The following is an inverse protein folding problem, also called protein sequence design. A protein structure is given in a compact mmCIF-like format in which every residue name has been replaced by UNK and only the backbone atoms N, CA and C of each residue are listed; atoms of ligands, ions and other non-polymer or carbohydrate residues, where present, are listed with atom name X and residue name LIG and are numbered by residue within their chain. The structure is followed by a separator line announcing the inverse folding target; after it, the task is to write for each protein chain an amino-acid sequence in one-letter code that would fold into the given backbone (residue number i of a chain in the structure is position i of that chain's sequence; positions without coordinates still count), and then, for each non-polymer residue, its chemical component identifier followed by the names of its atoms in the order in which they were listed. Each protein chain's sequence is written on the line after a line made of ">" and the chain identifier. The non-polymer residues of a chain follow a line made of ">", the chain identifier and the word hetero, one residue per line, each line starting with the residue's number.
data_IF_570184058043
#
_entry.id   IF_570184058043
#
_cell.length_a   1.000
_cell.length_b   1.000
_cell.length_c   1.000
_cell.angle_alpha   90.00
_cell.angle_beta   90.00
_cell.angle_gamma   90.00
#
_symmetry.space_group_name_H-M   'P 1'
#
loop_
_entity.id
_entity.type
_entity.pdbx_description
1 polymer ?
#
# COMPACT_ATOMS: atom_id res chain seq x y z
N UNK A 1 1.44 31.55 -2.22
CA UNK A 1 2.62 31.44 -1.47
C UNK A 1 2.12 31.32 -0.22
N UNK A 2 1.80 29.08 0.23
CA UNK A 2 1.33 28.82 0.96
C UNK A 2 2.10 29.38 2.05
N UNK A 3 1.31 29.79 3.82
CA UNK A 3 1.71 30.15 4.43
C UNK A 3 1.80 28.91 5.30
N UNK A 4 3.17 29.32 5.95
CA UNK A 4 3.57 27.87 7.12
C UNK A 4 2.64 26.93 8.26
N UNK A 5 1.65 27.55 8.30
CA UNK A 5 0.53 27.15 9.00
C UNK A 5 -0.33 26.18 8.31
N UNK A 6 -0.29 26.71 7.29
CA UNK A 6 -1.47 25.77 6.45
C UNK A 6 -1.07 24.26 5.57
N UNK A 7 0.62 24.59 5.61
CA UNK A 7 1.48 23.05 5.41
C UNK A 7 1.63 22.84 6.69
N UNK A 8 1.68 22.96 7.83
CA UNK A 8 1.06 22.28 8.82
C UNK A 8 0.51 21.24 9.45
N UNK A 9 -0.84 22.05 8.85
CA UNK A 9 -2.18 21.14 9.25
C UNK A 9 -2.46 20.68 8.29
N UNK A 10 -2.25 20.44 6.85
CA UNK A 10 -1.83 19.37 5.78
C UNK A 10 -1.59 18.18 6.42
N UNK A 11 -0.36 18.69 6.53
CA UNK A 11 0.54 17.44 7.05
C UNK A 11 0.38 16.54 8.58
N UNK A 12 -0.76 17.06 9.24
CA UNK A 12 -0.84 16.72 10.47
C UNK A 12 -2.05 16.27 9.75
N UNK A 13 -3.10 16.78 9.25
CA UNK A 13 -4.14 16.05 9.02
C UNK A 13 -4.32 14.49 7.76
N UNK A 14 -3.05 14.84 7.03
CA UNK A 14 -2.35 13.49 6.28
C UNK A 14 -2.04 12.66 6.89
N UNK A 15 -1.37 12.54 8.24
CA UNK A 15 -0.65 11.65 9.22
C UNK A 15 -1.86 11.23 9.69
N UNK A 16 -3.05 11.56 10.30
CA UNK A 16 -4.16 11.18 10.89
C UNK A 16 -4.85 10.27 10.21
N UNK A 17 -4.72 10.90 8.92
CA UNK A 17 -5.56 9.45 8.03
C UNK A 17 -4.70 8.75 7.39
N UNK A 18 -3.33 8.62 7.55
CA UNK A 18 -2.68 7.33 7.64
C UNK A 18 -2.86 6.79 8.67
N UNK A 19 -2.54 7.10 10.33
CA UNK A 19 -2.74 6.12 11.39
C UNK A 19 -4.40 5.48 11.33
N UNK A 20 -5.70 6.36 10.58
CA UNK A 20 -6.77 5.37 10.37
C UNK A 20 -6.16 4.46 9.52
N UNK A 21 -5.77 4.66 8.65
CA UNK A 21 -5.81 3.69 7.88
C UNK A 21 -4.75 1.93 7.92
N UNK A 22 -3.97 2.15 8.69
CA UNK A 22 -3.04 1.08 9.61
C UNK A 22 -3.84 0.57 10.52
N UNK A 23 -4.53 0.97 11.14
CA UNK A 23 -5.90 0.63 11.82
C UNK A 23 -6.70 -0.11 11.34
N UNK A 24 -6.98 0.21 10.37
CA UNK A 24 -8.10 -0.56 9.68
C UNK A 24 -7.37 -1.86 9.13
N UNK A 25 -6.13 -1.72 8.23
CA UNK A 25 -5.42 -2.99 7.92
C UNK A 25 -5.08 -3.86 8.99
N UNK A 26 -4.24 -3.48 10.45
CA UNK A 26 -4.41 -3.82 11.78
C UNK A 26 -5.82 -5.26 12.10
N UNK A 27 -6.59 -4.04 12.20
CA UNK A 27 -8.04 -4.74 12.22
C UNK A 27 -8.54 -6.27 11.24
N UNK A 28 -8.23 -5.62 9.49
CA UNK A 28 -8.52 -6.78 8.62
C UNK A 28 -7.59 -7.78 8.43
N UNK A 29 -6.33 -7.53 9.01
CA UNK A 29 -5.26 -8.76 9.32
C UNK A 29 -5.35 -9.70 10.40
N UNK A 30 -5.91 -9.43 11.84
CA UNK A 30 -6.47 -10.13 12.86
C UNK A 30 -7.69 -10.79 12.89
N UNK A 31 -8.68 -10.38 11.68
CA UNK A 31 -9.70 -10.96 10.87
C UNK A 31 -9.41 -12.51 10.08
N UNK A 32 -8.11 -11.83 9.55
CA UNK A 32 -7.59 -13.06 8.36
C UNK A 32 -6.93 -14.14 9.10
N UNK A 33 -7.83 -15.63 8.30
CA UNK A 33 -7.34 -16.32 8.71
C UNK A 33 -5.83 -17.32 7.86
N UNK A 34 -5.97 -16.72 6.75
CA UNK A 34 -5.29 -17.13 5.32
C UNK A 34 -3.75 -16.08 5.62
N UNK A 35 -2.96 -17.17 5.96
CA UNK A 35 -1.36 -16.44 6.39
C UNK A 35 -0.90 -15.68 5.48
N UNK A 36 -0.51 -16.25 4.37
CA UNK A 36 -0.21 -15.69 2.83
C UNK A 36 -1.25 -13.62 3.25
N UNK A 37 -1.73 -13.80 3.34
CA UNK A 37 -2.83 -12.80 3.42
C UNK A 37 -2.46 -11.61 4.12
N UNK A 38 -1.92 -12.32 5.92
CA UNK A 38 -1.97 -11.62 7.27
C UNK A 38 -0.29 -11.14 6.39
N UNK A 39 0.30 -11.61 6.18
CA UNK A 39 1.67 -11.22 5.00
C UNK A 39 1.58 -9.89 4.78
N UNK A 40 0.78 -9.67 3.58
CA UNK A 40 0.32 -8.50 2.59
C UNK A 40 0.24 -7.52 3.66
N UNK A 41 -0.93 -8.11 4.65
CA UNK A 41 -1.75 -6.88 5.36
C UNK A 41 -0.15 -6.61 6.43
N UNK A 42 0.69 -7.44 7.08
CA UNK A 42 1.81 -6.65 7.48
C UNK A 42 2.46 -5.65 6.78
N UNK A 43 3.01 -6.07 5.85
CA UNK A 43 3.61 -5.28 4.99
C UNK A 43 3.15 -4.60 4.37
N UNK A 44 1.97 -4.05 3.62
CA UNK A 44 1.11 -2.85 3.78
C UNK A 44 0.95 -1.86 4.85
N UNK A 45 1.18 -2.84 6.27
CA UNK A 45 1.08 -1.73 7.33
C UNK A 45 2.35 -0.74 7.76
N UNK A 46 3.25 -1.95 7.40
CA UNK A 46 4.59 -1.41 7.78
C UNK A 46 5.45 -0.45 6.90
N UNK A 47 4.69 -0.22 5.22
CA UNK A 47 4.93 0.77 4.48
C UNK A 47 4.40 2.10 5.04
N UNK A 48 2.86 1.85 5.23
CA UNK A 48 2.23 3.34 5.45
C UNK A 48 2.91 3.58 7.12
N UNK A 49 3.05 3.32 7.39
CA UNK A 49 3.89 3.65 8.75
C UNK A 49 5.67 4.39 8.39
N UNK A 50 5.76 3.62 7.33
CA UNK A 50 7.35 4.29 7.20
C UNK A 50 7.24 5.88 6.25
N UNK A 51 6.18 5.66 5.14
CA UNK A 51 5.72 6.79 4.84
C UNK A 51 5.17 7.92 5.88
N UNK A 52 4.27 7.46 6.99
CA UNK A 52 3.41 8.29 7.80
C UNK A 52 4.91 9.00 8.91
N UNK A 53 6.24 7.88 8.96
CA UNK A 53 7.09 8.43 9.78
C UNK A 53 8.35 9.46 8.89
N UNK A 54 8.43 9.65 7.76
CA UNK A 54 8.89 10.25 6.73
C UNK A 54 8.83 11.74 7.01
N UNK A 55 9.94 12.00 6.70
CA UNK A 55 9.75 13.76 6.67
C UNK A 55 9.88 14.30 5.18
N UNK A 56 9.99 13.47 4.25
CA UNK A 56 9.54 13.99 2.70
C UNK A 56 8.00 13.86 2.56
N UNK A 57 7.42 15.53 3.07
CA UNK A 57 6.46 15.73 2.13
C UNK A 57 6.56 15.55 0.40
N UNK A 58 6.43 14.32 0.44
CA UNK A 58 6.21 13.50 -1.28
C UNK A 58 4.97 13.17 -1.03
N UNK A 59 3.92 13.91 -2.02
CA UNK A 59 2.77 13.61 -2.85
C UNK A 59 2.56 12.26 -3.31
N UNK A 60 3.73 11.69 -3.70
CA UNK A 60 3.88 10.65 -4.72
C UNK A 60 3.94 9.24 -3.74
N UNK A 61 4.59 9.70 -2.79
CA UNK A 61 4.32 8.51 -2.00
C UNK A 61 3.27 8.45 -0.88
N UNK A 62 2.79 9.18 -1.01
CA UNK A 62 0.79 9.37 -0.05
C UNK A 62 0.04 8.36 -0.81
N UNK A 63 0.23 8.98 -2.42
CA UNK A 63 -0.55 8.72 -3.27
C UNK A 63 -0.59 7.23 -3.40
N UNK A 64 0.88 6.59 -3.21
CA UNK A 64 1.35 4.82 -3.96
C UNK A 64 0.68 4.92 -2.27
N UNK A 65 0.91 5.30 -1.13
CA UNK A 65 0.01 4.37 0.20
C UNK A 65 -1.40 4.22 0.35
N UNK A 66 -1.88 5.42 -1.00
CA UNK A 66 -3.16 5.06 -0.66
C UNK A 66 -3.73 3.89 -1.71
N UNK A 67 -2.78 3.64 -2.66
CA UNK A 67 -3.14 2.87 -4.16
C UNK A 67 -2.82 1.47 -3.27
N UNK A 68 -2.01 1.46 -1.95
CA UNK A 68 -1.40 -0.14 -1.25
C UNK A 68 -2.50 -0.25 -0.72
N UNK A 69 -3.81 0.53 0.28
CA UNK A 69 -4.25 0.29 0.83
C UNK A 69 -5.69 -0.15 0.13
N UNK A 70 -5.82 0.80 -1.27
CA UNK A 70 -7.10 0.16 -2.16
C UNK A 70 -7.07 -0.79 -2.53
N UNK A 71 -5.83 -1.67 -2.92
CA UNK A 71 -5.72 -3.36 -3.14
C UNK A 71 -5.79 -4.26 -2.19
N UNK A 72 -5.84 -3.63 -1.02
CA UNK A 72 -5.47 -4.20 0.51
C UNK A 72 -7.05 -4.51 0.89
N UNK A 73 -7.89 -3.53 0.54
CA UNK A 73 -9.44 -3.46 1.38
C UNK A 73 -9.72 -4.48 -0.23
N UNK A 74 -9.51 -4.38 -1.37
CA UNK A 74 -10.03 -5.34 -2.40
C UNK A 74 -9.68 -6.49 -2.16
N UNK A 75 -8.42 -7.00 -1.51
CA UNK A 75 -7.90 -8.28 -1.00
C UNK A 75 -8.99 -8.78 -0.27
N UNK A 76 -8.90 -7.60 1.04
CA UNK A 76 -10.32 -7.82 2.24
C UNK A 76 -11.72 -8.79 1.58
N UNK A 77 -12.02 -7.67 0.90
CA UNK A 77 -13.54 -8.35 0.23
C UNK A 77 -13.60 -9.39 -0.45
N UNK A 78 -12.76 -9.68 -0.80
CA UNK A 78 -12.00 -11.00 -2.03
C UNK A 78 -12.03 -11.90 -0.93
N UNK A 79 -11.25 -12.02 -0.05
CA UNK A 79 -11.77 -13.16 1.20
C UNK A 79 -12.49 -13.28 1.66
N UNK A 80 -13.38 -12.06 1.93
CA UNK A 80 -14.54 -12.11 3.01
C UNK A 80 -15.42 -13.05 2.58
N UNK A 81 -15.85 -14.18 3.69
CA UNK A 81 -16.15 -15.41 3.28
C UNK A 81 -15.79 -16.98 2.61
N UNK A 82 -14.16 -16.66 2.53
CA UNK A 82 -14.16 -17.65 1.83
C UNK A 82 -13.11 -18.61 2.62
N UNK A 83 -13.11 -19.66 2.84
CA UNK A 83 -12.48 -20.71 4.05
C UNK A 83 -10.90 -20.95 2.99
N UNK A 84 -9.50 -21.00 3.74
CA UNK A 84 -8.44 -20.83 3.48
C UNK A 84 -8.19 -21.77 2.03
N UNK A 85 -8.95 -23.25 2.16
CA UNK A 85 -8.82 -24.22 1.09
C UNK A 85 -9.85 -23.70 -0.01
N UNK A 86 -10.31 -22.67 0.29
CA UNK A 86 -11.29 -22.55 -1.21
C UNK A 86 -10.64 -21.58 -1.83
N UNK A 87 -9.52 -20.64 -1.64
CA UNK A 87 -8.37 -19.79 -2.37
C UNK A 87 -8.04 -20.50 -2.82
N UNK A 88 -8.05 -20.05 -4.60
CA UNK A 88 -7.34 -20.70 -5.50
C UNK A 88 -5.91 -20.36 -6.09
N UNK A 89 -5.05 -21.08 -6.48
CA UNK A 89 -3.50 -20.69 -6.41
C UNK A 89 -3.93 -19.26 -7.47
N UNK A 90 -4.35 -19.00 -8.18
CA UNK A 90 -4.35 -17.85 -8.57
C UNK A 90 -4.29 -16.38 -8.11
N UNK A 91 -5.31 -16.71 -6.72
CA UNK A 91 -5.07 -15.62 -5.80
C UNK A 91 -3.99 -15.90 -5.11
N UNK A 92 -3.80 -16.87 -3.93
CA UNK A 92 -3.08 -17.19 -3.84
C UNK A 92 -1.52 -16.39 -4.48
N UNK A 93 -1.45 -16.52 -5.36
CA UNK A 93 -0.01 -15.76 -6.31
C UNK A 93 -0.39 -14.69 -6.31
N UNK A 94 -1.40 -14.01 -6.59
CA UNK A 94 -1.40 -12.53 -6.85
C UNK A 94 -1.11 -11.83 -4.84
N UNK A 95 -1.22 -12.83 -4.24
CA UNK A 95 -1.35 -11.98 -2.69
C UNK A 95 0.06 -11.88 -2.26
N UNK A 96 0.98 -13.13 -2.91
CA UNK A 96 2.68 -13.53 -2.83
C UNK A 96 3.12 -12.38 -3.64
N UNK A 97 2.58 -12.19 -4.97
CA UNK A 97 3.12 -10.77 -5.65
C UNK A 97 2.67 -9.46 -4.95
N UNK A 98 1.56 -9.42 -4.31
CA UNK A 98 1.44 -8.26 -3.30
C UNK A 98 2.30 -7.95 -2.59
N UNK A 99 2.72 -9.05 -1.93
CA UNK A 99 3.40 -8.94 -0.53
C UNK A 99 4.95 -8.17 -0.77
N UNK A 100 4.98 -9.08 -2.32
CA UNK A 100 6.90 -8.57 -2.54
C UNK A 100 6.65 -7.21 -3.27
N UNK A 101 5.65 -6.66 -3.63
CA UNK A 101 5.48 -5.56 -4.39
C UNK A 101 5.77 -4.29 -3.47
N UNK A 102 4.52 -4.72 -1.90
CA UNK A 102 4.75 -4.13 -0.57
C UNK A 102 6.24 -3.57 -0.65
N UNK A 103 6.76 -4.80 -0.43
CA UNK A 103 8.04 -5.16 0.56
C UNK A 103 9.35 -4.35 -0.12
N UNK A 104 9.19 -4.09 -1.62
CA UNK A 104 10.23 -3.55 -2.47
C UNK A 104 9.99 -2.08 -2.69
N UNK A 105 8.67 -1.59 -2.93
CA UNK A 105 8.12 -0.04 -2.15
C UNK A 105 8.78 0.24 -0.43
N UNK A 106 8.39 -0.68 0.03
CA UNK A 106 8.94 -0.36 1.57
C UNK A 106 10.52 -0.25 1.33
N UNK A 107 11.35 -0.65 0.97
CA UNK A 107 12.70 -1.22 1.21
C UNK A 107 13.28 0.60 0.29
N UNK A 108 12.82 0.71 -0.75
CA UNK A 108 12.90 1.77 -1.40
C UNK A 108 12.35 3.24 -0.62
N UNK A 109 11.61 3.11 -0.05
CA UNK A 109 10.85 4.49 1.10
C UNK A 109 12.33 4.63 1.98
N UNK A 110 12.62 3.08 2.60
CA UNK A 110 13.24 3.46 3.29
C UNK A 110 14.82 3.66 3.56
N UNK A 111 15.63 2.98 2.37
CA UNK A 111 16.83 3.39 1.64
C UNK A 111 17.04 4.81 1.22
N UNK A 112 15.80 5.17 0.70
CA UNK A 112 15.68 6.66 0.18
C UNK A 112 15.57 7.47 0.92
N UNK A 113 15.00 7.30 2.50
CA UNK A 113 14.61 8.23 3.49
C UNK A 113 16.34 8.50 4.42
N UNK A 114 17.17 7.62 3.97
CA UNK A 114 18.33 7.58 4.61
C UNK A 114 19.36 8.14 3.86
N UNK A 115 18.98 8.59 2.15
CA UNK A 115 19.91 8.83 1.22
C UNK A 115 19.34 10.69 0.78
N UNK A 116 18.92 11.48 1.64
CA UNK A 116 18.49 12.97 1.40
C UNK A 116 18.11 12.82 -0.28
N UNK A 117 16.59 12.94 -0.07
CA UNK A 117 15.57 13.00 -1.32
C UNK A 117 15.72 13.98 -2.00
N UNK A 118 16.48 14.86 -1.59
CA UNK A 118 16.00 16.16 -2.58
C UNK A 118 16.89 16.39 -3.59
N UNK A 119 17.90 15.37 -4.25
CA UNK A 119 18.64 15.19 -5.45
C UNK A 119 17.55 15.40 -6.67
N UNK A 120 17.56 16.53 -7.56
CA UNK A 120 17.18 17.12 -8.69
C UNK A 120 17.45 15.75 -9.73
N UNK A 121 18.37 15.03 -9.96
CA UNK A 121 19.42 14.06 -11.11
C UNK A 121 18.35 12.87 -10.68
N UNK A 122 17.67 11.99 -9.45
CA UNK A 122 17.09 11.21 -9.47
C UNK A 122 15.14 11.38 -9.09
N UNK A 123 14.61 12.63 -10.21
CA UNK A 123 13.49 12.23 -9.85
C UNK A 123 12.74 11.74 -10.96
N UNK A 124 13.52 11.78 -11.94
CA UNK A 124 12.90 10.75 -13.09
C UNK A 124 12.99 9.36 -12.74
N UNK A 125 14.03 9.05 -12.75
CA UNK A 125 13.82 7.74 -12.19
C UNK A 125 12.99 7.25 -10.73
N UNK A 126 12.98 8.48 -10.21
CA UNK A 126 11.90 7.65 -8.97
C UNK A 126 10.48 8.04 -9.77
N UNK A 127 9.70 8.63 -10.45
CA UNK A 127 9.05 8.84 -11.40
C UNK A 127 8.72 7.60 -12.11
N UNK A 128 9.16 7.23 -12.53
CA UNK A 128 9.50 5.61 -13.55
C UNK A 128 9.09 4.70 -12.33
N UNK A 129 10.28 4.91 -11.76
CA UNK A 129 9.54 3.13 -10.60
C UNK A 129 8.41 3.56 -9.81
N UNK A 130 7.94 4.83 -9.55
CA UNK A 130 6.79 4.43 -8.52
C UNK A 130 5.65 4.26 -9.72
N UNK A 131 5.52 4.75 -10.93
CA UNK A 131 4.83 4.63 -12.34
C UNK A 131 4.75 2.85 -12.43
N UNK A 132 5.80 2.17 -12.44
CA UNK A 132 6.09 0.90 -12.46
C UNK A 132 4.93 -0.12 -11.12
N UNK A 133 5.45 0.77 -10.20
CA UNK A 133 5.00 -0.09 -9.10
C UNK A 133 3.10 0.32 -8.83
N UNK A 134 2.59 1.19 -9.27
CA UNK A 134 0.50 1.35 -9.47
C UNK A 134 0.49 0.60 -10.21
N UNK A 135 1.35 0.32 -11.39
CA UNK A 135 0.76 -0.26 -12.67
C UNK A 135 0.55 -1.62 -12.12
N UNK A 136 2.01 -2.16 -11.20
CA UNK A 136 1.96 -3.83 -11.08
C UNK A 136 0.52 -3.53 -10.01
N UNK A 137 0.31 -2.71 -8.62
CA UNK A 137 -0.36 -2.65 -7.46
C UNK A 137 -1.96 -2.70 -8.58
N UNK A 138 -2.27 -2.08 -9.46
CA UNK A 138 -3.49 -2.08 -10.95
C UNK A 138 -3.71 -3.51 -11.45
N UNK A 139 -2.65 -3.59 -11.81
CA UNK A 139 -2.86 -5.32 -12.12
C UNK A 139 -3.11 -6.73 -11.20
N UNK A 140 -2.31 -6.58 -9.92
CA UNK A 140 -2.99 -7.33 -8.63
C UNK A 140 -4.35 -6.95 -8.38
N UNK A 141 -5.16 -5.11 -8.31
CA UNK A 141 -6.42 -5.14 -8.23
C UNK A 141 -7.15 -5.87 -8.99
N UNK A 142 -6.90 -5.90 -10.08
CA UNK A 142 -7.65 -6.77 -11.36
C UNK A 142 -8.10 -7.88 -11.37
N UNK A 143 -6.94 -8.50 -10.70
CA UNK A 143 -7.31 -10.18 -10.41
C UNK A 143 -8.39 -10.53 -9.38
N UNK A 144 -8.27 -9.21 -8.41
CA UNK A 144 -9.26 -9.63 -6.98
C UNK A 144 -10.54 -9.16 -7.22
N UNK A 145 -11.04 -7.75 -8.27
CA UNK A 145 -11.71 -7.50 -9.03
C UNK A 145 -12.63 -8.83 -9.94
N UNK A 146 -11.59 -8.90 -10.48
CA UNK A 146 -12.45 -10.13 -12.26
C UNK A 146 -13.35 -10.79 -11.23
N UNK A 147 -13.24 -11.50 -9.87
CA UNK A 147 -13.96 -12.33 -9.04
C UNK A 147 -15.07 -12.24 -8.28
N UNK A 148 -15.15 -10.34 -8.33
CA UNK A 148 -16.04 -10.03 -7.12
C UNK A 148 -17.60 -9.87 -8.18
N UNK A 149 -17.47 -10.73 -9.29
CA UNK A 149 -18.65 -10.89 -10.52
C UNK A 149 -18.81 -12.20 -10.89
N UNK A 150 -19.11 -12.85 -9.80
CA UNK A 150 -20.12 -13.98 -9.62
C UNK A 150 -21.31 -14.34 -9.81
N UNK A 151 -21.85 -14.19 -11.19
CA UNK A 151 -23.68 -14.16 -11.43
C UNK A 151 -24.21 -14.84 -9.94
N UNK A 152 -25.41 -14.22 -9.27
CA UNK A 152 -26.37 -14.95 -8.72
C UNK A 152 -27.34 -16.00 -9.18
#
# INVERSE_FOLDING_TARGET
>A
MASTSQRKRGRDDGRSALDADIQVLNHAMDACHLQPAREAYDSAGALLTTIRDSTADEEDYMDLGRSCLDVCKALERGLEGSQPDEVSPSILEAIKQLTATLTAIRKETVNKGKRNMRSRLFRKDREDTIAGWKQDLTRILQIFHVRSVGPA
#
